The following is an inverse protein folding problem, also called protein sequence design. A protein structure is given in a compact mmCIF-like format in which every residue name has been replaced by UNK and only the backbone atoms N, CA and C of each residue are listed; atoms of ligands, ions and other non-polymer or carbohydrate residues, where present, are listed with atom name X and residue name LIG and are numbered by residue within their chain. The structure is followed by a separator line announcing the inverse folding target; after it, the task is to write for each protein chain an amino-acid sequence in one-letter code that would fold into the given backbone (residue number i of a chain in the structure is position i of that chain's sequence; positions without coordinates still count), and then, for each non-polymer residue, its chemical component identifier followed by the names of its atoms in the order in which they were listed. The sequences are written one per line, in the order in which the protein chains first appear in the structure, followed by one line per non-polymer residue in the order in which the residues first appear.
data_IF_157358595081
#
_entry.id   IF_157358595081
#
_cell.length_a   1.000
_cell.length_b   1.000
_cell.length_c   1.000
_cell.angle_alpha   90.00
_cell.angle_beta   90.00
_cell.angle_gamma   90.00
#
_symmetry.space_group_name_H-M   'P 1'
#
loop_
_entity.id
_entity.type
_entity.pdbx_description
1 polymer ?
#
# COMPACT_ATOMS: atom_id res chain seq x y z
N UNK A 1 -20.36 9.91 13.66
CA UNK A 1 -19.34 9.47 12.76
C UNK A 1 -18.05 9.52 13.97
N UNK A 2 -18.39 11.15 14.89
CA UNK A 2 -17.11 12.48 15.34
C UNK A 2 -17.12 10.77 16.72
N UNK A 3 -18.52 10.98 17.57
CA UNK A 3 -17.78 9.89 18.35
C UNK A 3 -16.94 8.68 18.60
N UNK A 4 -17.13 8.46 16.99
CA UNK A 4 -16.66 6.93 16.93
C UNK A 4 -15.07 7.25 16.51
N UNK A 5 -15.02 8.56 16.10
CA UNK A 5 -13.51 8.58 15.59
C UNK A 5 -12.83 8.87 16.90
N UNK A 6 -13.13 9.76 17.80
CA UNK A 6 -12.64 9.89 18.69
C UNK A 6 -12.22 8.69 20.22
N UNK A 7 -13.15 7.52 19.81
CA UNK A 7 -12.71 6.48 21.09
C UNK A 7 -12.94 5.24 20.35
N UNK A 8 -12.61 5.38 18.79
CA UNK A 8 -12.15 4.07 18.19
C UNK A 8 -10.96 4.49 17.33
N UNK A 9 -10.63 5.70 17.37
CA UNK A 9 -9.41 5.72 16.14
C UNK A 9 -8.62 5.37 16.75
N UNK A 10 -8.20 5.65 18.48
CA UNK A 10 -7.25 5.12 18.92
C UNK A 10 -6.59 3.97 19.56
N UNK A 11 -8.06 2.95 19.33
CA UNK A 11 -8.03 1.45 19.60
C UNK A 11 -7.32 0.78 17.85
N UNK A 12 -7.29 1.57 16.92
CA UNK A 12 -6.52 1.26 15.99
C UNK A 12 -5.29 1.29 15.48
N UNK A 13 -5.30 2.83 15.31
CA UNK A 13 -3.55 3.74 15.77
C UNK A 13 -3.56 4.31 16.82
N UNK A 14 -2.43 3.32 17.75
CA UNK A 14 -2.25 3.00 18.47
C UNK A 14 -0.80 3.44 18.67
N UNK A 15 -0.44 3.23 19.75
CA UNK A 15 1.28 3.11 20.43
C UNK A 15 2.09 2.20 20.39
N UNK A 16 2.00 1.01 19.70
CA UNK A 16 2.59 0.13 18.67
C UNK A 16 2.27 0.65 17.06
N UNK A 17 1.15 1.04 16.52
CA UNK A 17 1.45 1.47 15.47
C UNK A 17 2.34 3.21 15.17
N UNK A 18 2.19 3.77 16.29
CA UNK A 18 3.18 4.83 16.32
C UNK A 18 4.84 4.63 16.86
N UNK A 19 4.83 3.17 17.16
CA UNK A 19 6.60 2.73 17.65
C UNK A 19 6.81 1.88 16.34
N UNK A 20 5.79 1.49 15.23
CA UNK A 20 6.54 0.79 14.25
C UNK A 20 6.72 2.25 13.02
N UNK A 21 6.17 3.15 13.16
CA UNK A 21 6.31 4.32 12.48
C UNK A 21 7.74 4.60 12.69
N UNK A 22 8.05 4.98 13.55
CA UNK A 22 9.39 5.79 14.22
C UNK A 22 10.42 4.70 14.02
N UNK A 23 10.26 3.34 13.84
CA UNK A 23 11.37 2.24 13.49
C UNK A 23 11.53 2.56 11.72
N UNK A 24 10.48 2.28 11.14
CA UNK A 24 10.54 2.87 10.01
C UNK A 24 11.34 4.05 9.62
N UNK A 25 10.96 4.97 10.23
CA UNK A 25 11.71 6.32 9.90
C UNK A 25 13.56 6.44 10.34
N UNK A 26 13.51 5.64 11.56
CA UNK A 26 15.26 5.36 11.59
C UNK A 26 15.56 4.08 10.59
N UNK A 27 15.08 3.54 10.09
CA UNK A 27 15.82 2.48 8.93
C UNK A 27 15.65 3.08 7.40
N UNK A 28 14.60 4.29 7.26
CA UNK A 28 14.94 5.20 6.36
C UNK A 28 16.60 6.28 6.61
N UNK A 29 16.30 6.57 7.66
CA UNK A 29 17.37 7.74 7.66
C UNK A 29 18.77 7.05 8.11
N UNK A 30 18.77 5.87 8.27
CA UNK A 30 20.19 4.97 8.73
C UNK A 30 20.04 4.60 7.19
N UNK A 31 19.66 4.40 6.14
CA UNK A 31 20.02 4.36 5.02
C UNK A 31 19.59 2.09 4.84
N UNK A 32 19.41 1.50 5.58
CA UNK A 32 18.69 0.58 5.58
C UNK A 32 17.88 -0.21 4.25
N UNK A 33 16.66 0.77 4.70
CA UNK A 33 15.33 0.43 3.55
C UNK A 33 16.09 0.67 2.50
N UNK A 34 16.55 1.97 2.12
CA UNK A 34 17.19 1.83 0.45
C UNK A 34 18.49 0.97 0.25
N UNK A 35 19.42 0.64 1.06
CA UNK A 35 20.40 -0.41 1.06
C UNK A 35 19.37 -2.00 0.22
N UNK A 36 18.17 -1.91 1.44
CA UNK A 36 17.39 -3.13 1.09
C UNK A 36 16.83 -3.12 -0.30
N UNK A 37 16.10 -1.49 -0.92
CA UNK A 37 15.46 -1.35 -1.94
C UNK A 37 16.41 -2.00 -3.26
N UNK A 38 17.65 -1.37 -3.31
CA UNK A 38 18.28 -1.57 -4.51
C UNK A 38 18.97 -3.15 -4.36
N UNK A 39 19.17 -3.52 -3.48
CA UNK A 39 19.49 -4.94 -3.47
C UNK A 39 18.71 -6.01 -4.00
N UNK A 40 16.61 -6.01 -3.84
CA UNK A 40 15.61 -6.41 -4.22
C UNK A 40 15.56 -5.83 -5.69
N UNK A 41 16.17 -4.87 -6.07
CA UNK A 41 15.88 -4.22 -7.42
C UNK A 41 17.24 -4.58 -8.41
N UNK A 42 18.54 -5.18 -7.63
CA UNK A 42 19.42 -6.07 -8.70
C UNK A 42 18.72 -7.44 -8.13
N UNK A 43 18.40 -8.04 -7.80
CA UNK A 43 17.49 -9.47 -7.49
C UNK A 43 16.26 -9.57 -8.48
N UNK A 44 15.98 -8.50 -9.18
CA UNK A 44 15.17 -8.47 -10.38
C UNK A 44 13.65 -8.13 -9.31
N UNK A 45 13.68 -7.71 -8.32
CA UNK A 45 12.24 -7.59 -7.39
C UNK A 45 11.74 -8.87 -7.49
N UNK A 46 12.08 -9.82 -6.57
CA UNK A 46 11.61 -11.10 -6.34
C UNK A 46 10.49 -10.98 -5.42
N UNK A 47 10.59 -10.62 -4.14
CA UNK A 47 9.37 -10.29 -3.44
C UNK A 47 8.38 -9.00 -3.69
N UNK A 48 8.56 -7.54 -4.59
CA UNK A 48 7.80 -7.13 -4.65
C UNK A 48 6.70 -7.32 -5.79
N UNK A 49 7.42 -8.19 -6.79
CA UNK A 49 6.26 -9.33 -7.96
C UNK A 49 5.65 -10.00 -7.00
N UNK A 50 5.67 -10.79 -6.27
CA UNK A 50 5.39 -11.83 -5.57
C UNK A 50 4.15 -11.09 -4.62
N UNK A 51 4.29 -10.08 -3.84
CA UNK A 51 3.25 -9.29 -3.44
C UNK A 51 2.52 -8.69 -3.90
N UNK A 52 2.78 -8.13 -5.46
CA UNK A 52 1.59 -7.92 -6.34
C UNK A 52 1.03 -8.72 -6.97
N UNK A 53 1.97 -9.96 -7.31
CA UNK A 53 0.70 -11.06 -7.42
C UNK A 53 -0.55 -11.15 -6.89
N UNK A 54 0.21 -11.44 -5.27
CA UNK A 54 -1.01 -11.31 -4.23
C UNK A 54 -2.07 -10.47 -4.40
N UNK A 55 -1.74 -9.04 -4.49
CA UNK A 55 -2.69 -8.04 -4.20
C UNK A 55 -3.82 -8.14 -5.35
N UNK A 56 -3.22 -8.34 -6.41
CA UNK A 56 -4.03 -8.51 -7.99
C UNK A 56 -5.21 -9.90 -7.38
N UNK A 57 -4.80 -11.09 -6.97
CA UNK A 57 -5.22 -11.63 -6.27
C UNK A 57 -6.88 -11.59 -5.02
N UNK A 58 -6.49 -10.60 -4.50
CA UNK A 58 -7.29 -10.52 -3.29
C UNK A 58 -8.42 -9.48 -3.79
N UNK A 59 -9.52 -10.50 -3.01
CA UNK A 59 -11.30 -9.96 -3.47
C UNK A 59 -11.11 -8.75 -2.89
N UNK A 60 -10.55 -7.53 -2.12
CA UNK A 60 -10.90 -6.23 -2.19
C UNK A 60 -10.42 -5.41 -4.06
N UNK A 61 -9.42 -5.98 -4.34
CA UNK A 61 -8.84 -5.97 -5.83
C UNK A 61 -9.86 -6.34 -7.08
N UNK A 62 -10.23 -7.32 -6.56
CA UNK A 62 -11.38 -8.04 -7.84
C UNK A 62 -12.68 -7.34 -7.99
N UNK A 63 -13.08 -6.86 -7.07
CA UNK A 63 -14.59 -6.65 -6.71
C UNK A 63 -14.48 -5.09 -6.78
N UNK A 64 -13.26 -4.18 -6.40
CA UNK A 64 -13.24 -2.63 -6.35
C UNK A 64 -12.54 -2.54 -8.01
N UNK A 65 -12.27 -3.46 -8.77
CA UNK A 65 -12.09 -3.34 -10.36
C UNK A 65 -13.46 -2.96 -10.87
N UNK A 66 -14.04 -4.47 -10.72
CA UNK A 66 -15.30 -4.45 -11.53
C UNK A 66 -16.67 -3.10 -10.69
N UNK A 67 -16.53 -2.43 -9.57
CA UNK A 67 -17.30 -1.48 -9.09
C UNK A 67 -16.67 -0.43 -9.82
N UNK A 68 -15.77 -0.30 -10.09
CA UNK A 68 -15.15 1.33 -10.47
C UNK A 68 -15.07 0.91 -12.16
N UNK A 69 -15.22 -0.15 -12.80
CA UNK A 69 -15.69 -0.07 -14.37
C UNK A 69 -17.08 0.03 -14.58
N UNK A 70 -17.69 -0.20 -13.91
CA UNK A 70 -19.00 0.33 -13.72
C UNK A 70 -19.25 1.93 -13.58
N UNK A 71 -18.03 2.38 -13.09
CA UNK A 71 -18.68 4.19 -13.01
C UNK A 71 -17.91 4.78 -14.07
N UNK A 72 -18.89 5.30 -15.15
CA UNK A 72 -18.11 5.79 -16.25
C UNK A 72 -17.30 7.16 -15.99
N UNK A 73 -17.54 8.27 -15.45
CA UNK A 73 -17.34 9.13 -14.31
C UNK A 73 -16.17 8.97 -14.19
N UNK A 74 -15.12 8.13 -13.04
CA UNK A 74 -14.38 7.48 -12.86
C UNK A 74 -12.57 7.27 -13.87
N UNK A 75 -13.92 6.74 -14.83
CA UNK A 75 -12.80 6.16 -15.78
C UNK A 75 -12.09 7.10 -16.87
N UNK A 76 -13.29 8.59 -17.11
CA UNK A 76 -12.66 9.29 -18.13
C UNK A 76 -11.55 10.14 -17.20
N UNK A 77 -10.94 9.98 -16.46
CA UNK A 77 -10.12 10.79 -15.52
C UNK A 77 -8.28 9.98 -15.38
N UNK A 78 -8.66 8.06 -16.04
CA UNK A 78 -7.61 7.62 -15.54
C UNK A 78 -6.18 7.87 -16.25
N UNK A 79 -5.21 8.35 -14.75
CA UNK A 79 -3.78 9.03 -15.69
C UNK A 79 -3.13 7.92 -15.44
N UNK A 80 -2.77 6.04 -15.08
CA UNK A 80 -2.41 5.40 -15.03
C UNK A 80 -2.60 4.60 -15.68
N UNK A 81 -1.86 3.58 -16.74
CA UNK A 81 -2.00 2.73 -17.19
C UNK A 81 -1.75 1.53 -16.05
N UNK A 82 -2.55 0.31 -16.47
CA UNK A 82 -2.57 -1.02 -15.69
C UNK A 82 -1.18 -2.05 -16.29
N UNK A 83 -0.95 -1.76 -17.74
CA UNK A 83 -0.40 -2.65 -18.43
C UNK A 83 0.95 -2.57 -18.64
N UNK A 84 1.41 -0.94 -18.41
CA UNK A 84 2.49 -0.49 -18.34
C UNK A 84 3.49 -0.26 -16.54
N UNK A 85 2.75 -0.37 -15.98
CA UNK A 85 3.24 0.03 -14.04
C UNK A 85 2.97 -1.41 -13.52
#
# INVERSE_FOLDING_TARGET
AEYGDYVSGKRVINAESKQAMRDILTEIQDGRFAKDFILEGQAGYPRMNAERANDKEKLITKTGNSLREMMPWISAGKIVNQETN
#
